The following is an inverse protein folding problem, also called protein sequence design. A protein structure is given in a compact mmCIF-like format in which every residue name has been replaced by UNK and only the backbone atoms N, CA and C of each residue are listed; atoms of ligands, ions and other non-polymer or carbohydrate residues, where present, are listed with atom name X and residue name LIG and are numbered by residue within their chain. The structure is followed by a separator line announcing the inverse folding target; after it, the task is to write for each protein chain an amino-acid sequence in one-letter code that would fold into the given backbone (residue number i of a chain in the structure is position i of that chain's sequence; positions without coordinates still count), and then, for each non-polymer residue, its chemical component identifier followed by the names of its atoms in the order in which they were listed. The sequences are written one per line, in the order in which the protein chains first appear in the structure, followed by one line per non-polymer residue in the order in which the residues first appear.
data_IF_839435866731
#
_entry.id   IF_839435866731
#
_cell.length_a   1.000
_cell.length_b   1.000
_cell.length_c   1.000
_cell.angle_alpha   90.00
_cell.angle_beta   90.00
_cell.angle_gamma   90.00
#
_symmetry.space_group_name_H-M   'P 1'
#
loop_
_entity.id
_entity.type
_entity.pdbx_description
1 polymer ?
#
# COMPACT_ATOMS: atom_id res chain seq x y z
N UNK A 1 -37.69 -32.95 -22.30
CA UNK A 1 -36.18 -32.47 -22.23
C UNK A 1 -35.61 -33.50 -21.33
N UNK A 2 -34.86 -34.07 -21.26
CA UNK A 2 -34.70 -34.80 -20.26
C UNK A 2 -33.87 -34.66 -19.21
N UNK A 3 -34.10 -35.26 -18.22
CA UNK A 3 -33.27 -34.13 -16.52
C UNK A 3 -31.65 -34.05 -16.41
N UNK A 4 -31.09 -34.97 -17.27
CA UNK A 4 -29.19 -34.71 -17.49
C UNK A 4 -28.88 -33.34 -18.07
N UNK A 5 -29.88 -33.01 -19.13
CA UNK A 5 -29.44 -31.84 -19.62
C UNK A 5 -29.35 -30.53 -19.37
N UNK A 6 -30.84 -30.76 -18.33
CA UNK A 6 -30.85 -29.66 -17.24
C UNK A 6 -29.94 -28.95 -16.20
N UNK A 7 -28.98 -30.56 -15.53
CA UNK A 7 -28.55 -30.19 -14.98
C UNK A 7 -26.55 -29.72 -15.39
N UNK A 8 -26.55 -30.33 -16.81
CA UNK A 8 -25.22 -29.90 -17.40
C UNK A 8 -25.45 -27.94 -17.69
N UNK A 9 -26.32 -27.73 -17.99
CA UNK A 9 -26.51 -26.51 -18.52
C UNK A 9 -26.65 -25.76 -17.15
N UNK A 10 -27.08 -26.03 -16.03
CA UNK A 10 -27.08 -25.35 -14.53
C UNK A 10 -25.18 -25.36 -14.31
N UNK A 11 -24.47 -26.26 -14.17
CA UNK A 11 -23.31 -26.11 -14.19
C UNK A 11 -22.55 -25.24 -15.24
N UNK A 12 -22.47 -25.11 -16.07
CA UNK A 12 -22.09 -24.08 -16.75
C UNK A 12 -22.58 -23.00 -16.99
N UNK A 13 -23.86 -22.62 -16.20
CA UNK A 13 -23.74 -21.55 -15.98
C UNK A 13 -23.36 -20.47 -14.45
N UNK A 14 -23.22 -21.77 -13.36
CA UNK A 14 -22.31 -21.39 -12.49
C UNK A 14 -21.45 -21.40 -12.21
N UNK A 15 -20.59 -21.63 -13.64
CA UNK A 15 -18.94 -21.17 -14.27
C UNK A 15 -18.68 -20.20 -14.87
N UNK A 16 -19.84 -19.70 -15.52
CA UNK A 16 -20.06 -18.34 -16.26
C UNK A 16 -19.73 -17.19 -15.17
N UNK A 17 -20.24 -17.50 -13.92
CA UNK A 17 -20.58 -16.08 -12.93
C UNK A 17 -19.48 -16.11 -12.42
N UNK A 18 -18.25 -17.14 -12.17
CA UNK A 18 -16.92 -16.97 -11.57
C UNK A 18 -16.74 -15.43 -11.96
N UNK A 19 -16.13 -15.55 -13.35
CA UNK A 19 -15.80 -14.07 -13.88
C UNK A 19 -16.51 -12.85 -13.31
N UNK A 20 -17.43 -12.67 -13.23
CA UNK A 20 -18.33 -11.36 -12.41
C UNK A 20 -17.74 -11.09 -11.63
N UNK A 21 -17.62 -11.54 -10.91
CA UNK A 21 -17.38 -11.66 -8.93
C UNK A 21 -16.13 -10.78 -8.79
N UNK A 22 -15.36 -10.09 -9.70
CA UNK A 22 -14.03 -9.75 -10.43
C UNK A 22 -13.91 -8.19 -10.49
N UNK A 23 -15.28 -8.05 -11.14
CA UNK A 23 -15.18 -6.41 -11.90
C UNK A 23 -16.61 -5.73 -10.93
N UNK A 24 -16.93 -5.82 -9.92
CA UNK A 24 -17.75 -5.23 -9.76
C UNK A 24 -17.01 -5.05 -8.01
N UNK A 25 -15.63 -4.01 -8.43
CA UNK A 25 -15.16 -3.62 -7.59
C UNK A 25 -15.99 -2.15 -7.24
N UNK A 26 -16.75 -1.87 -6.16
CA UNK A 26 -17.20 -0.57 -5.64
C UNK A 26 -15.97 0.16 -5.78
N UNK A 27 -16.36 1.52 -6.76
CA UNK A 27 -15.63 3.04 -7.03
C UNK A 27 -16.25 3.48 -5.80
N UNK A 28 -16.23 3.16 -5.01
CA UNK A 28 -16.54 3.88 -3.70
C UNK A 28 -15.98 5.65 -3.60
N UNK A 29 -16.70 6.45 -4.14
CA UNK A 29 -15.67 7.75 -4.84
C UNK A 29 -15.42 8.05 -3.40
N UNK A 30 -15.18 7.64 -1.95
CA UNK A 30 -14.23 8.62 -1.14
C UNK A 30 -12.98 8.48 -2.01
N UNK A 31 -12.22 9.95 -2.65
CA UNK A 31 -11.39 9.87 -3.39
C UNK A 31 -10.00 9.30 -2.71
N UNK A 32 -9.50 8.94 -3.20
CA UNK A 32 -8.08 8.79 -2.53
C UNK A 32 -7.44 9.65 -1.13
N UNK A 33 -7.66 9.15 -0.34
CA UNK A 33 -6.71 9.79 0.55
C UNK A 33 -5.80 10.66 0.33
N UNK A 34 -6.06 12.24 0.82
CA UNK A 34 -5.29 13.09 0.35
C UNK A 34 -3.94 13.20 1.66
N UNK A 35 -2.85 14.27 0.87
CA UNK A 35 -1.86 14.48 1.97
C UNK A 35 -1.94 14.63 3.06
N UNK A 36 -3.03 15.80 3.41
CA UNK A 36 -3.27 15.66 4.58
C UNK A 36 -3.95 15.19 5.77
N UNK A 37 -3.88 13.94 4.97
CA UNK A 37 -4.82 12.79 6.15
C UNK A 37 -3.49 11.84 6.39
N UNK A 38 -2.34 12.12 6.54
CA UNK A 38 -0.75 11.05 7.18
C UNK A 38 -0.30 12.51 8.14
N UNK A 39 -0.48 12.34 9.12
CA UNK A 39 0.98 13.08 9.64
C UNK A 39 2.12 12.42 10.41
N UNK A 40 2.95 12.92 9.92
CA UNK A 40 4.34 11.97 10.20
C UNK A 40 5.35 12.89 11.07
N UNK A 41 5.64 12.62 11.98
CA UNK A 41 6.75 12.74 13.16
C UNK A 41 7.64 12.08 13.50
N UNK A 42 8.07 12.97 13.89
CA UNK A 42 9.43 14.03 14.01
C UNK A 42 9.14 14.99 12.44
N UNK A 43 9.33 16.00 12.15
CA UNK A 43 8.82 16.66 10.58
C UNK A 43 10.97 16.77 10.25
N UNK A 44 11.38 16.72 11.27
CA UNK A 44 13.02 16.47 10.42
C UNK A 44 13.17 14.60 10.95
N UNK A 45 13.44 14.22 9.86
CA UNK A 45 13.92 12.93 9.89
C UNK A 45 15.56 12.60 9.33
N UNK A 46 16.26 12.06 10.62
CA UNK A 46 17.45 11.55 10.43
C UNK A 46 17.86 10.93 9.58
N UNK A 47 18.78 10.82 8.15
CA UNK A 47 19.01 9.50 7.37
C UNK A 47 20.60 8.99 8.05
N UNK A 48 20.18 7.75 7.58
CA UNK A 48 21.40 6.44 7.87
C UNK A 48 21.82 6.03 9.56
N UNK A 49 20.34 6.23 10.08
CA UNK A 49 20.39 5.74 11.49
C UNK A 49 18.79 5.32 11.34
N UNK A 50 18.77 4.32 12.08
CA UNK A 50 17.46 4.10 12.77
C UNK A 50 16.89 4.48 13.40
N UNK A 51 15.55 5.25 13.06
CA UNK A 51 14.89 5.94 13.40
C UNK A 51 13.20 6.07 13.74
N UNK A 52 12.91 6.17 14.86
CA UNK A 52 11.62 5.99 15.33
C UNK A 52 10.60 7.21 14.90
N UNK A 53 9.87 6.98 13.61
CA UNK A 53 8.77 8.12 13.51
C UNK A 53 7.27 7.42 13.81
N UNK A 54 6.41 8.31 13.76
CA UNK A 54 5.00 8.33 14.40
C UNK A 54 4.38 8.77 12.70
N UNK A 55 3.70 7.45 13.17
CA UNK A 55 2.57 7.64 11.63
C UNK A 55 0.95 7.97 11.92
N UNK A 56 0.41 9.10 11.93
CA UNK A 56 -1.04 9.31 12.83
C UNK A 56 -1.73 9.68 11.38
N UNK A 57 -2.93 8.84 11.24
CA UNK A 57 -4.44 8.92 10.26
C UNK A 57 -5.76 9.64 10.55
N UNK A 58 -5.76 10.30 9.93
CA UNK A 58 -7.02 11.26 10.38
C UNK A 58 -8.68 10.38 9.40
N UNK A 59 -7.88 9.81 8.70
CA UNK A 59 -8.99 8.76 7.91
C UNK A 59 -8.73 7.55 7.73
N UNK A 60 -9.36 6.84 7.04
CA UNK A 60 -9.03 5.07 7.17
C UNK A 60 -7.91 5.23 5.87
N UNK A 61 -7.15 4.42 5.81
CA UNK A 61 -6.12 4.58 4.48
C UNK A 61 -4.83 3.17 5.11
N UNK A 62 -3.89 3.32 3.85
CA UNK A 62 -2.94 2.14 3.99
C UNK A 62 -1.63 2.90 3.80
N UNK A 63 -0.74 2.70 4.25
CA UNK A 63 0.65 3.35 4.30
C UNK A 63 1.35 2.23 4.04
N UNK A 64 2.19 2.68 2.91
CA UNK A 64 3.54 2.15 2.32
C UNK A 64 4.69 2.64 2.29
N UNK A 65 5.35 2.44 2.90
CA UNK A 65 6.88 2.73 3.19
C UNK A 65 7.76 1.49 3.00
N UNK A 66 8.70 2.19 1.55
CA UNK A 66 9.61 1.54 0.67
C UNK A 66 10.83 1.66 1.56
N UNK A 67 10.99 1.67 2.34
CA UNK A 67 12.28 1.33 3.29
C UNK A 67 12.41 0.26 4.39
N UNK A 68 13.22 -0.25 5.15
CA UNK A 68 13.61 -0.80 6.07
C UNK A 68 13.01 -0.10 7.11
N UNK A 69 12.17 -1.49 7.28
CA UNK A 69 11.79 -1.32 9.42
C UNK A 69 12.10 -2.29 9.82
N UNK A 70 12.69 -1.99 11.13
CA UNK A 70 12.68 -3.07 12.15
C UNK A 70 11.72 -3.98 12.72
N UNK A 71 11.42 -5.44 12.95
CA UNK A 71 10.21 -5.60 13.14
C UNK A 71 10.87 -5.99 15.41
N UNK A 72 9.80 -4.80 16.07
CA UNK A 72 10.26 -5.02 17.65
C UNK A 72 10.23 -6.37 17.66
N UNK A 73 9.90 -7.64 17.56
CA UNK A 73 10.40 -9.43 18.23
C UNK A 73 11.30 -9.52 17.42
N UNK A 74 11.68 -9.35 16.10
CA UNK A 74 13.03 -10.35 15.62
C UNK A 74 14.03 -9.16 15.68
N UNK A 75 13.94 -8.15 15.65
CA UNK A 75 15.14 -7.03 15.21
C UNK A 75 15.25 -7.16 13.93
N UNK A 76 14.67 -7.78 13.28
CA UNK A 76 15.14 -8.01 11.64
C UNK A 76 14.98 -6.96 11.03
N UNK A 77 15.49 -6.56 10.12
CA UNK A 77 15.01 -5.44 8.97
C UNK A 77 14.12 -6.37 7.53
N UNK A 78 13.09 -5.43 7.52
CA UNK A 78 12.15 -5.86 6.43
C UNK A 78 11.82 -4.88 5.78
N UNK A 79 11.79 -4.76 4.09
CA UNK A 79 11.35 -4.12 3.35
C UNK A 79 10.14 -3.84 2.36
N UNK A 80 9.66 -2.81 2.16
CA UNK A 80 8.21 -2.84 1.71
C UNK A 80 6.90 -3.17 2.64
N UNK A 81 6.75 -2.43 4.01
CA UNK A 81 6.06 -2.88 4.86
C UNK A 81 5.02 -2.40 4.82
N UNK A 82 3.51 -2.69 4.69
CA UNK A 82 2.51 -2.26 4.56
C UNK A 82 1.90 -1.48 5.84
N UNK A 83 0.92 -0.40 6.55
CA UNK A 83 0.69 -0.04 7.78
C UNK A 83 -1.32 0.02 7.25
N UNK A 84 -2.25 -0.70 7.61
CA UNK A 84 -3.10 -0.60 7.68
C UNK A 84 -3.78 0.72 9.17
N UNK A 85 -3.97 2.03 8.72
CA UNK A 85 -4.39 2.04 9.88
C UNK A 85 -6.19 2.94 9.74
N UNK A 86 -6.44 2.88 10.53
CA UNK A 86 -7.83 3.23 10.97
C UNK A 86 -7.80 4.69 11.38
N UNK A 87 -9.08 5.69 11.10
CA UNK A 87 -9.21 6.73 11.27
C UNK A 87 -8.86 7.34 13.01
N UNK A 88 -8.07 8.46 12.95
CA UNK A 88 -7.79 8.63 14.85
C UNK A 88 -6.55 7.38 15.05
N UNK A 89 -5.79 6.43 14.63
CA UNK A 89 -5.10 5.47 14.70
C UNK A 89 -3.92 6.27 14.82
N UNK A 90 -2.60 5.82 15.10
CA UNK A 90 -1.20 6.09 15.55
C UNK A 90 -0.14 5.21 15.62
N UNK A 91 0.39 4.59 14.50
CA UNK A 91 1.87 3.62 15.00
C UNK A 91 3.16 4.30 15.29
N UNK A 92 3.77 3.68 15.86
CA UNK A 92 5.45 4.00 16.22
C UNK A 92 5.79 2.77 15.19
N UNK A 93 6.98 3.31 14.62
CA UNK A 93 7.65 2.60 13.14
C UNK A 93 8.97 2.66 13.66
N UNK A 94 10.17 1.79 13.95
CA UNK A 94 11.75 1.97 13.91
C UNK A 94 11.69 1.96 11.90
N UNK A 95 12.73 3.50 11.48
CA UNK A 95 12.86 2.81 9.85
C UNK A 95 14.09 3.44 9.97
N UNK A 96 14.99 2.97 8.39
CA UNK A 96 16.24 3.02 8.00
C UNK A 96 16.06 4.19 7.22
N UNK A 97 15.99 5.69 7.51
CA UNK A 97 15.59 6.28 6.30
C UNK A 97 17.23 6.38 5.22
N UNK A 98 17.49 6.59 4.04
CA UNK A 98 18.68 6.76 3.32
C UNK A 98 19.80 8.34 3.65
N UNK A 99 20.75 8.22 3.86
CA UNK A 99 21.44 9.27 4.39
C UNK A 99 22.01 10.82 3.11
N UNK A 100 21.77 10.03 2.14
CA UNK A 100 21.81 11.28 0.73
C UNK A 100 20.63 11.69 0.15
N UNK A 101 19.48 11.45 0.44
CA UNK A 101 18.20 11.85 0.10
C UNK A 101 17.51 13.03 0.76
N UNK A 102 17.14 14.06 0.20
CA UNK A 102 16.44 15.13 1.16
C UNK A 102 15.08 14.68 1.25
N UNK A 103 14.73 14.56 0.79
CA UNK A 103 13.09 14.08 0.76
C UNK A 103 12.98 12.49 0.85
N UNK A 104 12.18 12.26 2.10
CA UNK A 104 11.58 11.01 2.13
C UNK A 104 10.16 10.70 1.54
N UNK A 105 9.87 9.66 0.33
CA UNK A 105 8.83 9.27 0.32
C UNK A 105 7.95 7.95 0.57
N UNK A 106 6.88 8.27 1.60
CA UNK A 106 5.60 7.06 1.61
C UNK A 106 4.86 7.27 0.98
N UNK A 107 3.95 6.34 0.23
CA UNK A 107 2.94 6.07 -0.64
C UNK A 107 1.99 5.83 0.28
N UNK A 108 0.64 6.52 0.07
CA UNK A 108 -0.41 6.44 0.62
C UNK A 108 -2.08 5.49 0.00
N UNK A 109 -2.58 5.00 0.18
CA UNK A 109 -3.61 4.39 -0.65
C UNK A 109 -4.77 3.99 0.12
N UNK A 110 -5.99 3.71 -0.81
CA UNK A 110 -7.26 2.96 0.70
C UNK A 110 -7.22 2.34 1.39
N UNK A 111 -7.78 1.91 2.08
CA UNK A 111 -7.70 0.75 3.41
C UNK A 111 -7.39 -0.55 2.83
N UNK A 112 -6.72 -1.22 3.64
CA UNK A 112 -6.72 -2.78 3.01
C UNK A 112 -6.28 -2.37 1.36
N UNK A 113 -5.52 -1.67 0.52
CA UNK A 113 -5.15 -1.81 -0.34
C UNK A 113 -3.51 -2.50 -0.66
N UNK A 114 -3.60 -4.08 -1.32
CA UNK A 114 -2.68 -4.70 -1.94
C UNK A 114 -1.92 -4.67 -2.83
N UNK A 115 -2.11 -3.89 -3.63
CA UNK A 115 -0.94 -3.45 -4.97
C UNK A 115 -0.96 -2.57 -4.92
N UNK A 116 0.85 -2.09 -4.48
CA UNK A 116 1.69 -1.05 -4.63
C UNK A 116 2.55 -1.17 -5.72
N UNK A 117 2.75 0.38 -6.28
CA UNK A 117 3.22 0.82 -7.42
C UNK A 117 5.07 0.58 -6.48
N UNK A 118 6.17 -0.19 -7.46
CA UNK A 118 7.35 -0.31 -7.17
C UNK A 118 8.43 0.51 -8.39
N UNK A 119 9.31 1.21 -7.57
CA UNK A 119 9.91 1.98 -9.12
C UNK A 119 11.25 0.97 -9.25
N UNK A 120 11.56 1.09 -10.40
CA UNK A 120 12.93 0.37 -11.29
C UNK A 120 14.23 0.39 -9.95
N UNK A 121 14.75 -0.64 -9.69
CA UNK A 121 16.23 -0.94 -8.64
C UNK A 121 17.25 0.39 -9.14
N UNK A 122 17.42 0.30 -10.02
CA UNK A 122 18.44 1.72 -10.34
C UNK A 122 17.95 3.38 -10.79
N UNK A 123 16.26 3.59 -10.23
CA UNK A 123 15.92 4.60 -10.23
C UNK A 123 15.51 5.24 -8.95
N UNK A 124 16.07 7.09 -9.18
CA UNK A 124 15.13 7.74 -7.63
C UNK A 124 13.84 7.63 -7.46
N UNK A 125 13.42 7.56 -6.00
CA UNK A 125 12.13 8.28 -5.98
C UNK A 125 11.41 9.32 -6.48
N UNK A 126 12.42 9.88 -7.01
CA UNK A 126 11.85 11.67 -7.11
C UNK A 126 12.49 11.43 -8.48
N UNK A 127 12.96 10.70 -9.28
CA UNK A 127 12.62 10.53 -10.72
C UNK A 127 11.93 10.14 -11.48
N UNK A 128 11.36 8.53 -10.65
CA UNK A 128 10.03 8.03 -10.76
C UNK A 128 8.94 8.43 -10.51
N UNK A 129 8.73 9.61 -9.32
CA UNK A 129 7.54 10.49 -9.33
C UNK A 129 7.47 11.41 -10.76
N UNK A 130 8.44 12.20 -11.10
CA UNK A 130 8.43 12.62 -12.29
C UNK A 130 7.94 11.96 -13.86
N UNK A 131 8.47 10.92 -13.79
CA UNK A 131 8.25 9.77 -15.01
C UNK A 131 8.24 8.55 -14.09
N UNK A 132 6.49 8.33 -14.34
CA UNK A 132 6.24 7.16 -13.46
C UNK A 132 5.60 5.86 -14.92
N UNK A 133 6.74 6.04 -15.52
CA UNK A 133 6.98 4.81 -17.20
C UNK A 133 7.30 3.84 -16.59
N UNK A 134 8.50 3.67 -15.58
CA UNK A 134 9.22 2.79 -15.03
C UNK A 134 8.78 1.90 -13.75
N UNK A 135 9.13 0.87 -13.51
CA UNK A 135 9.02 -0.13 -12.39
C UNK A 135 7.60 -0.72 -12.92
N UNK A 136 6.42 -0.87 -11.78
CA UNK A 136 5.56 -1.30 -11.91
C UNK A 136 4.04 -0.75 -11.50
N UNK A 137 4.37 0.69 -12.08
CA UNK A 137 3.36 1.97 -12.28
C UNK A 137 3.01 1.50 -13.31
#
# INVERSE_FOLDING_TARGET
MSPCHARAGLLVLLMFTAPFAGCMGENNSEGLPNEDALTVSPEVIPGGEWTTIMLSASKDMSVFIPYFIQDPGSMRAQNGTVFDLMKGESVSVSVLFPPRNTEVVLLIGDYGRMEWPIRAAGESWMDWDADRTSGSA
#
